data_IF_741247973850
#
_entry.id   IF_741247973850
#
_cell.length_a   1.000
_cell.length_b   1.000
_cell.length_c   1.000
_cell.angle_alpha   90.00
_cell.angle_beta   90.00
_cell.angle_gamma   90.00
#
_symmetry.space_group_name_H-M   'P 1'
#
loop_
_entity.id
_entity.type
_entity.pdbx_description
1 polymer ?
#
# COMPACT_ATOMS: atom_id res chain seq x y z
N UNK A 1 2.95 23.29 71.18
CA UNK A 1 3.08 22.73 69.91
C UNK A 1 1.66 22.03 69.89
N UNK A 2 0.94 22.67 68.84
CA UNK A 2 -0.34 22.36 68.33
C UNK A 2 -1.58 20.68 67.70
N UNK A 3 -0.30 19.99 68.29
CA UNK A 3 -0.41 18.12 68.08
C UNK A 3 -0.79 17.95 66.65
N UNK A 4 -0.69 18.83 65.33
CA UNK A 4 -1.05 18.59 63.99
C UNK A 4 0.24 17.80 63.47
N UNK A 5 -0.23 17.23 62.15
CA UNK A 5 0.23 16.28 61.63
C UNK A 5 0.16 17.11 60.26
N UNK A 6 1.27 17.78 59.49
CA UNK A 6 1.29 18.69 58.74
C UNK A 6 1.83 17.29 57.36
N UNK A 7 1.06 16.66 56.51
CA UNK A 7 1.95 15.98 55.12
C UNK A 7 1.69 16.85 53.87
N UNK A 8 3.00 17.09 53.38
CA UNK A 8 3.26 18.14 52.34
C UNK A 8 3.62 17.03 50.84
N UNK A 9 3.28 17.41 50.29
CA UNK A 9 3.38 17.01 49.00
C UNK A 9 2.95 15.48 49.06
N UNK A 10 1.63 15.13 49.29
CA UNK A 10 0.72 14.11 49.61
C UNK A 10 1.28 13.22 48.33
N UNK A 11 1.41 11.54 48.39
CA UNK A 11 1.50 10.54 47.36
C UNK A 11 1.21 9.47 47.63
N UNK A 12 0.57 8.37 46.78
CA UNK A 12 -0.29 7.20 46.96
C UNK A 12 0.34 6.48 48.19
N UNK A 13 1.79 6.27 48.43
CA UNK A 13 2.76 5.93 49.48
C UNK A 13 2.40 6.67 50.97
N UNK A 14 1.71 7.65 51.18
CA UNK A 14 1.16 8.09 52.15
C UNK A 14 -0.30 7.35 52.40
N UNK A 15 -0.96 6.79 51.81
CA UNK A 15 -1.76 5.85 51.63
C UNK A 15 -1.47 5.05 53.07
N UNK A 16 -2.63 5.09 54.16
CA UNK A 16 -2.49 4.45 55.17
C UNK A 16 -3.70 4.67 56.44
N UNK A 17 -3.53 4.19 57.50
CA UNK A 17 -3.90 4.40 58.79
C UNK A 17 -3.02 5.09 59.71
N UNK A 18 -3.42 6.20 59.85
CA UNK A 18 -2.44 7.18 60.97
C UNK A 18 -3.52 7.18 61.81
N UNK A 19 -2.75 7.32 63.81
CA UNK A 19 -3.18 6.65 65.02
C UNK A 19 -2.23 7.77 65.82
N UNK A 20 -3.28 8.66 66.05
CA UNK A 20 -2.64 9.92 67.62
C UNK A 20 -3.17 9.04 68.57
N UNK A 21 -1.42 8.92 69.12
CA UNK A 21 -1.07 8.62 70.85
C UNK A 21 -0.19 9.39 71.40
N UNK A 22 -0.69 9.38 73.27
CA UNK A 22 0.05 10.30 73.72
C UNK A 22 1.20 9.00 74.38
N UNK A 23 2.54 10.07 74.30
CA UNK A 23 3.58 9.62 75.06
C UNK A 23 3.70 8.84 76.60
N UNK A 24 3.61 7.55 76.60
CA UNK A 24 3.01 6.92 78.17
C UNK A 24 1.83 6.32 77.92
N UNK A 25 0.73 6.30 77.14
CA UNK A 25 -0.52 5.76 77.21
C UNK A 25 -0.50 4.77 76.35
N UNK A 26 -0.85 3.39 76.63
CA UNK A 26 -0.92 1.99 75.81
C UNK A 26 -2.36 2.32 74.81
N UNK A 27 -3.29 3.41 75.25
CA UNK A 27 -4.39 3.32 74.53
C UNK A 27 -4.27 4.47 73.38
N UNK A 28 -4.28 4.67 71.96
CA UNK A 28 -4.77 5.52 71.03
C UNK A 28 -6.27 6.23 71.76
N UNK A 29 -5.43 7.42 71.00
CA UNK A 29 -6.70 8.45 71.17
C UNK A 29 -7.62 8.57 70.19
N UNK A 30 -6.90 8.47 68.61
CA UNK A 30 -7.51 8.66 67.37
C UNK A 30 -7.07 8.07 66.38
N UNK A 31 -7.92 7.78 65.18
CA UNK A 31 -7.24 6.63 64.18
C UNK A 31 -7.96 7.57 63.18
N UNK A 32 -7.00 7.56 62.22
CA UNK A 32 -7.74 8.11 60.31
C UNK A 32 -7.25 7.96 59.65
N UNK A 33 -8.51 7.16 58.87
CA UNK A 33 -7.72 6.36 57.64
C UNK A 33 -7.52 6.93 56.36
N UNK A 34 -6.66 7.45 55.79
CA UNK A 34 -6.23 8.54 54.73
C UNK A 34 -6.38 7.91 53.90
N UNK A 35 -6.74 8.11 52.18
CA UNK A 35 -6.71 7.47 51.10
C UNK A 35 -6.55 8.47 50.22
N UNK A 36 -5.34 8.37 49.28
CA UNK A 36 -5.38 9.40 48.35
C UNK A 36 -5.97 8.62 46.60
N UNK A 37 -6.11 9.97 46.14
CA UNK A 37 -7.19 9.95 44.47
C UNK A 37 -6.44 10.46 44.04
N UNK A 38 -5.95 10.08 42.66
CA UNK A 38 -4.92 10.31 41.52
C UNK A 38 -5.53 10.37 40.11
N UNK A 39 -5.01 10.64 39.07
CA UNK A 39 -5.30 10.48 38.07
C UNK A 39 -5.13 8.72 37.66
N UNK A 40 -5.97 8.80 36.47
CA UNK A 40 -5.33 6.61 36.13
C UNK A 40 -3.87 6.52 36.02
N UNK A 41 -3.52 5.68 36.56
CA UNK A 41 -1.94 4.72 36.38
C UNK A 41 -1.99 4.83 35.01
N UNK A 42 -0.30 4.31 33.79
CA UNK A 42 -0.31 4.00 32.77
C UNK A 42 -1.10 3.01 32.37
N UNK A 43 -1.64 2.80 31.31
CA UNK A 43 -2.00 1.63 30.94
C UNK A 43 -1.03 0.67 30.82
N UNK A 44 -1.51 -1.04 30.67
CA UNK A 44 -0.70 -1.82 30.51
C UNK A 44 -1.14 -2.72 29.81
N UNK A 45 -0.47 -3.34 29.08
CA UNK A 45 -0.33 -4.76 28.12
C UNK A 45 -0.95 -3.91 26.35
N UNK A 46 -0.27 -2.74 26.53
CA UNK A 46 -0.64 -1.74 24.93
C UNK A 46 0.15 -2.61 24.14
N UNK A 47 -0.66 -3.28 22.80
CA UNK A 47 -0.12 -3.49 21.52
C UNK A 47 -0.95 -2.68 20.84
N UNK A 48 -0.26 -2.87 19.37
CA UNK A 48 -0.68 -2.34 18.37
C UNK A 48 -0.35 -3.80 16.88
N UNK A 49 -1.54 -3.75 16.36
CA UNK A 49 -1.43 -4.84 15.22
C UNK A 49 -1.85 -4.24 14.13
N UNK A 50 -0.80 -3.74 13.62
CA UNK A 50 -0.97 -2.74 12.69
C UNK A 50 -1.11 -4.24 11.37
N UNK A 51 -1.65 -3.36 10.12
CA UNK A 51 -2.02 -3.83 8.55
C UNK A 51 -1.31 -3.02 7.46
N UNK A 52 -2.16 -2.76 6.47
CA UNK A 52 -1.46 -1.94 5.25
C UNK A 52 -2.15 -0.41 5.66
N UNK A 53 -3.39 -0.36 5.93
CA UNK A 53 -3.80 1.20 5.96
C UNK A 53 -4.69 1.35 7.40
N UNK A 54 -4.71 0.60 8.13
CA UNK A 54 -5.22 -0.01 9.42
C UNK A 54 -4.38 -0.22 10.56
N UNK A 55 -4.36 0.28 11.83
CA UNK A 55 -4.17 -0.62 13.09
C UNK A 55 -4.96 -0.58 14.22
N UNK A 56 -4.72 -2.01 14.68
CA UNK A 56 -5.72 -1.88 16.10
C UNK A 56 -4.82 -1.63 17.21
N UNK A 57 -5.41 -0.87 18.20
CA UNK A 57 -5.09 -0.66 19.67
C UNK A 57 -5.45 -1.57 20.58
N UNK A 58 -4.96 -2.33 21.22
CA UNK A 58 -5.23 -2.87 22.14
C UNK A 58 -4.08 -2.68 23.73
N UNK A 59 -5.40 -2.37 24.57
CA UNK A 59 -4.76 -2.23 26.52
C UNK A 59 -5.35 -2.78 27.35
N UNK A 60 -4.93 -2.38 28.57
CA UNK A 60 -4.99 -3.24 29.70
C UNK A 60 -4.89 -2.30 30.76
N UNK A 61 -6.17 -2.26 31.33
CA UNK A 61 -6.40 -0.83 32.95
C UNK A 61 -5.95 -1.82 34.11
N UNK A 62 -4.81 -1.13 34.73
CA UNK A 62 -4.14 -1.34 36.03
C UNK A 62 -4.88 -0.56 37.08
N UNK A 63 -5.54 0.07 36.82
CA UNK A 63 -6.53 0.55 38.15
C UNK A 63 -6.96 1.98 37.38
N UNK A 64 -7.95 2.58 38.81
CA UNK A 64 -8.21 3.87 37.87
C UNK A 64 -7.94 5.68 38.73
N UNK A 65 -7.08 5.19 39.91
CA UNK A 65 -6.53 6.30 40.60
C UNK A 65 -7.49 6.25 41.61
N UNK A 66 -8.33 5.92 42.43
CA UNK A 66 -9.80 5.88 43.09
C UNK A 66 -11.00 6.88 42.49
N UNK A 67 -10.60 6.81 41.11
CA UNK A 67 -11.88 7.53 40.78
C UNK A 67 -12.20 6.37 39.28
N UNK A 68 -13.83 6.56 39.27
CA UNK A 68 -13.83 5.71 37.74
C UNK A 68 -13.40 6.36 36.37
N UNK A 69 -13.13 5.43 35.44
CA UNK A 69 -12.91 6.36 34.25
C UNK A 69 -13.00 6.70 33.59
N UNK A 70 -13.41 8.03 32.73
CA UNK A 70 -14.76 8.57 32.29
C UNK A 70 -14.65 8.33 30.57
N UNK A 71 -13.39 8.56 30.24
CA UNK A 71 -12.95 8.02 29.06
C UNK A 71 -11.48 7.69 28.50
N UNK A 72 -11.01 6.86 27.24
CA UNK A 72 -9.74 6.67 27.13
C UNK A 72 -9.41 7.87 25.39
N UNK A 73 -8.50 8.52 25.42
CA UNK A 73 -7.79 8.99 24.70
C UNK A 73 -6.88 8.49 23.79
N UNK A 74 -6.69 8.34 22.37
CA UNK A 74 -5.50 7.67 21.39
C UNK A 74 -5.33 9.09 20.50
N UNK A 75 -3.66 8.65 20.48
CA UNK A 75 -3.43 9.84 19.08
C UNK A 75 -2.13 9.02 18.73
N UNK A 76 -2.08 9.28 17.51
CA UNK A 76 -0.41 8.73 16.51
C UNK A 76 0.12 10.22 15.66
N UNK A 77 1.07 9.54 15.43
CA UNK A 77 2.50 10.44 14.56
C UNK A 77 2.80 9.55 13.68
N UNK A 78 3.68 10.11 12.84
CA UNK A 78 4.04 9.88 12.07
C UNK A 78 5.80 9.51 12.88
N UNK A 79 6.72 8.58 12.24
CA UNK A 79 7.88 8.04 12.96
C UNK A 79 9.15 8.97 12.77
N UNK A 80 8.59 9.09 11.11
CA UNK A 80 9.93 9.63 9.58
C UNK A 80 9.81 11.31 10.28
N UNK A 81 10.30 11.86 10.78
CA UNK A 81 10.57 13.29 10.25
C UNK A 81 10.12 13.67 8.91
N UNK A 82 9.71 15.03 8.93
CA UNK A 82 9.37 15.23 7.70
C UNK A 82 10.01 16.71 7.67
N UNK A 83 11.00 17.45 6.42
CA UNK A 83 12.28 17.90 7.03
C UNK A 83 12.78 18.75 8.23
N UNK A 84 12.95 17.40 9.29
CA UNK A 84 14.11 17.06 9.97
C UNK A 84 12.79 17.51 11.48
N UNK A 85 11.52 17.84 10.77
CA UNK A 85 10.86 18.04 11.54
C UNK A 85 9.60 16.85 12.26
N UNK A 86 9.12 16.12 13.81
CA UNK A 86 8.56 15.77 13.73
C UNK A 86 6.71 16.28 13.34
N UNK A 87 6.28 15.72 12.82
CA UNK A 87 4.26 15.74 12.61
C UNK A 87 3.90 15.87 14.17
N UNK A 88 3.14 16.79 14.25
CA UNK A 88 2.39 16.74 15.64
C UNK A 88 1.35 15.53 15.75
N UNK A 89 1.16 15.03 16.82
CA UNK A 89 0.01 14.68 17.37
C UNK A 89 -1.28 14.34 16.50
N UNK A 90 -1.69 13.90 15.53
CA UNK A 90 -2.97 13.69 15.46
C UNK A 90 -4.35 12.66 16.34
N UNK A 91 -5.34 13.01 16.50
CA UNK A 91 -6.25 12.38 17.36
C UNK A 91 -6.52 11.05 16.68
N UNK A 92 -6.87 10.07 17.17
CA UNK A 92 -7.79 9.26 16.30
C UNK A 92 -9.20 8.96 16.59
N UNK A 93 -10.05 8.87 15.98
CA UNK A 93 -11.75 9.21 15.89
C UNK A 93 -12.17 7.56 16.19
N UNK A 94 -12.89 7.38 17.51
CA UNK A 94 -13.31 8.74 18.13
C UNK A 94 -12.50 9.44 19.24
N UNK A 95 -12.72 10.57 19.13
CA UNK A 95 -11.91 11.56 20.53
C UNK A 95 -12.05 11.05 21.55
N UNK A 96 -12.87 10.31 22.72
CA UNK A 96 -13.71 10.13 23.63
C UNK A 96 -13.79 8.74 23.28
N UNK A 97 -12.84 7.63 23.69
CA UNK A 97 -13.53 5.95 23.47
C UNK A 97 -13.53 5.79 25.11
N UNK A 98 -14.64 4.63 24.97
CA UNK A 98 -15.87 4.44 26.05
C UNK A 98 -15.20 3.90 26.60
N UNK A 99 -15.13 4.28 28.23
CA UNK A 99 -14.38 3.51 29.50
C UNK A 99 -14.91 2.01 29.89
N UNK A 100 -15.53 1.11 29.01
CA UNK A 100 -15.44 -0.11 28.69
C UNK A 100 -14.87 -0.66 27.43
N UNK A 101 -14.02 0.74 26.90
CA UNK A 101 -13.37 -0.60 25.76
C UNK A 101 -12.29 -0.60 26.20
N UNK A 102 -11.50 -1.66 25.30
CA UNK A 102 -10.07 -2.35 25.35
C UNK A 102 -9.20 -2.41 24.49
N UNK A 103 -10.28 -1.25 22.67
CA UNK A 103 -9.27 -1.76 21.53
C UNK A 103 -9.93 -0.02 21.23
N UNK A 104 -9.02 0.24 20.09
CA UNK A 104 -9.16 1.46 19.27
C UNK A 104 -9.02 0.81 17.87
N UNK A 105 -9.22 1.04 16.50
CA UNK A 105 -8.93 1.21 15.29
C UNK A 105 -8.94 2.54 14.80
N UNK A 106 -7.17 2.28 13.96
CA UNK A 106 -6.88 3.89 13.54
C UNK A 106 -7.22 3.37 11.72
N UNK A 107 -7.31 4.36 11.35
CA UNK A 107 -7.59 4.27 9.78
C UNK A 107 -7.10 5.44 8.84
N UNK A 108 -7.01 5.39 7.79
CA UNK A 108 -6.12 5.89 6.67
C UNK A 108 -4.72 6.19 7.29
N UNK A 109 -4.04 5.19 7.79
CA UNK A 109 -2.60 5.33 7.13
C UNK A 109 -1.93 4.90 6.22
N UNK A 110 -0.37 5.27 5.89
CA UNK A 110 0.21 5.01 4.88
C UNK A 110 0.66 3.50 4.71
N UNK A 111 0.88 2.94 3.94
CA UNK A 111 1.37 1.58 3.47
C UNK A 111 2.90 1.63 3.80
N UNK A 112 3.71 0.60 3.95
CA UNK A 112 5.44 0.59 4.93
C UNK A 112 5.64 1.81 5.10
N UNK A 113 4.99 2.56 6.53
CA UNK A 113 5.12 3.29 7.03
C UNK A 113 5.00 3.18 8.63
N UNK A 114 5.61 3.96 9.36
CA UNK A 114 6.22 3.72 10.61
C UNK A 114 5.22 4.73 11.62
N UNK A 115 4.57 4.39 12.66
CA UNK A 115 4.50 5.90 13.05
C UNK A 115 4.45 5.05 15.05
N UNK A 116 4.02 6.60 15.30
CA UNK A 116 3.76 6.36 17.30
C UNK A 116 2.65 6.50 17.44
N UNK A 117 1.84 5.17 18.17
CA UNK A 117 0.66 5.82 18.86
C UNK A 117 0.79 5.85 20.11
N UNK A 118 -0.25 6.10 20.82
CA UNK A 118 -0.26 6.88 22.02
C UNK A 118 -1.67 6.95 22.71
N UNK A 119 -1.52 6.16 23.89
CA UNK A 119 -3.19 6.03 24.32
C UNK A 119 -2.82 6.16 26.41
N UNK A 120 -3.76 6.94 26.49
CA UNK A 120 -4.27 7.00 28.15
C UNK A 120 -5.57 7.19 28.96
N UNK A 121 -5.95 6.63 29.73
CA UNK A 121 -6.99 7.17 30.45
C UNK A 121 -7.32 8.29 31.31
N UNK A 122 -8.52 8.27 31.12
CA UNK A 122 -8.90 9.94 31.94
C UNK A 122 -9.98 9.82 33.15
N UNK A 123 -9.97 10.16 34.15
CA UNK A 123 -10.88 10.35 35.34
C UNK A 123 -11.40 11.96 36.11
N UNK A 124 -11.84 12.01 36.88
CA UNK A 124 -12.43 13.23 37.10
C UNK A 124 -11.16 13.94 37.45
N UNK A 125 -9.85 13.49 38.01
CA UNK A 125 -8.99 14.43 38.19
C UNK A 125 -8.37 14.75 37.06
N UNK A 126 -8.43 13.82 35.91
CA UNK A 126 -7.57 14.31 34.38
C UNK A 126 -7.00 13.14 34.20
N UNK A 127 -6.13 13.67 33.00
CA UNK A 127 -5.21 12.69 31.74
C UNK A 127 -4.77 11.99 32.20
N UNK A 128 -4.53 10.38 32.64
CA UNK A 128 -3.03 9.86 32.91
C UNK A 128 -1.83 10.13 32.26
N UNK A 129 -0.82 9.23 33.01
CA UNK A 129 0.63 8.90 31.66
C UNK A 129 -0.12 8.64 30.34
N UNK A 130 0.30 9.33 29.22
CA UNK A 130 0.40 8.25 28.15
C UNK A 130 1.56 6.91 27.64
N UNK A 131 1.11 6.05 26.95
CA UNK A 131 1.99 4.85 26.92
C UNK A 131 1.79 4.75 25.34
N UNK A 132 3.20 4.82 24.85
CA UNK A 132 3.83 5.05 23.78
C UNK A 132 3.81 4.22 23.01
N UNK A 133 3.84 3.64 22.29
CA UNK A 133 4.45 2.25 21.24
C UNK A 133 4.55 2.32 19.70
N UNK A 134 5.59 1.97 19.01
CA UNK A 134 5.93 2.23 17.93
C UNK A 134 5.07 0.71 17.23
N UNK A 135 4.75 1.15 15.87
CA UNK A 135 4.34 0.37 14.51
C UNK A 135 4.64 0.71 13.56
N UNK A 136 5.23 -0.11 12.88
CA UNK A 136 5.15 -0.05 11.35
C UNK A 136 4.03 -1.02 10.65
N UNK A 137 3.23 -0.41 9.54
CA UNK A 137 1.95 -0.61 8.41
C UNK A 137 2.90 -1.83 7.89
N UNK A 138 1.86 -2.77 7.01
CA UNK A 138 2.65 -3.57 5.67
C UNK A 138 2.46 -2.57 4.68
N UNK A 139 3.12 -3.41 4.07
CA UNK A 139 3.25 -3.10 2.25
C UNK A 139 2.39 -3.28 1.55
N UNK A 140 1.62 -2.63 0.51
CA UNK A 140 0.33 -2.90 -0.33
C UNK A 140 1.18 -3.05 -1.83
N UNK A 141 0.39 -4.88 -1.06
CA UNK A 141 0.62 -5.84 -2.68
C UNK A 141 -0.49 -5.94 -3.70
N UNK A 142 -0.86 -4.60 -4.10
CA UNK A 142 -2.22 -4.52 -4.96
C UNK A 142 -1.52 -4.18 -6.00
N UNK A 143 -0.08 -3.85 -6.11
CA UNK A 143 0.68 -4.24 -7.50
C UNK A 143 1.08 -5.42 -7.95
N UNK A 144 1.27 -6.01 -7.28
CA UNK A 144 2.42 -7.60 -7.11
C UNK A 144 0.80 -8.30 -7.37
N UNK A 145 -0.66 -8.44 -6.81
CA UNK A 145 -1.80 -9.29 -7.05
C UNK A 145 -1.94 -9.06 -8.27
N UNK A 146 -2.36 -7.60 -8.76
CA UNK A 146 -2.61 -7.46 -10.01
C UNK A 146 -1.67 -7.97 -11.31
N UNK A 147 -0.32 -7.65 -10.79
CA UNK A 147 0.51 -8.34 -11.83
C UNK A 147 0.28 -9.94 -12.04
N UNK A 148 0.75 -10.28 -10.95
CA UNK A 148 0.33 -12.04 -10.68
C UNK A 148 -1.04 -12.56 -11.47
N UNK A 149 -2.32 -11.46 -11.36
CA UNK A 149 -3.65 -12.04 -11.98
C UNK A 149 -3.16 -11.71 -13.28
N UNK A 150 -2.65 -11.23 -14.01
CA UNK A 150 -2.21 -10.14 -15.64
C UNK A 150 -1.13 -11.52 -15.66
N UNK A 151 -0.03 -11.97 -15.26
CA UNK A 151 0.86 -13.10 -15.68
C UNK A 151 0.14 -14.89 -15.44
N UNK A 152 -0.78 -14.70 -15.06
CA UNK A 152 -1.54 -16.27 -14.84
C UNK A 152 -2.26 -16.99 -15.70
N UNK A 153 -2.04 -16.27 -17.19
CA UNK A 153 -2.56 -16.27 -18.43
C UNK A 153 -1.15 -16.74 -19.21
N UNK A 154 -0.02 -16.01 -18.49
CA UNK A 154 1.32 -16.07 -19.38
C UNK A 154 1.99 -17.42 -19.53
N UNK A 155 1.71 -17.84 -17.95
CA UNK A 155 2.51 -19.56 -17.88
C UNK A 155 1.93 -20.69 -18.81
N UNK A 156 0.97 -20.21 -19.14
CA UNK A 156 -0.35 -20.80 -20.07
C UNK A 156 -0.02 -21.12 -21.41
N UNK A 157 0.45 -19.79 -21.68
CA UNK A 157 0.97 -19.63 -23.28
C UNK A 157 2.22 -20.26 -24.20
N UNK A 158 1.14 -21.21 -25.08
CA UNK A 158 2.24 -22.00 -25.44
C UNK A 158 2.89 -21.36 -26.85
N UNK A 159 4.28 -20.48 -26.57
CA UNK A 159 4.94 -20.23 -27.76
C UNK A 159 5.41 -20.37 -28.84
N UNK A 160 4.97 -22.10 -28.77
CA UNK A 160 5.52 -22.98 -29.94
C UNK A 160 4.66 -22.85 -30.93
N UNK A 161 3.09 -22.92 -30.10
CA UNK A 161 1.54 -23.16 -30.51
C UNK A 161 1.31 -21.66 -31.70
N UNK A 162 1.75 -20.50 -30.59
CA UNK A 162 2.03 -19.48 -31.43
C UNK A 162 2.68 -18.64 -32.35
N UNK A 163 3.98 -19.36 -32.26
CA UNK A 163 4.92 -18.87 -33.26
C UNK A 163 4.34 -19.95 -34.54
N UNK A 164 4.52 -21.13 -34.06
CA UNK A 164 3.52 -21.68 -35.89
C UNK A 164 1.99 -20.83 -36.23
N UNK A 165 1.43 -20.69 -35.47
CA UNK A 165 -0.06 -19.97 -36.33
C UNK A 165 0.86 -18.77 -37.26
N UNK A 166 1.41 -17.83 -36.48
CA UNK A 166 2.14 -16.38 -36.91
C UNK A 166 2.95 -17.01 -38.61
N UNK A 167 3.60 -17.88 -38.50
CA UNK A 167 4.25 -18.57 -39.49
C UNK A 167 3.30 -18.99 -40.52
N UNK A 168 2.33 -19.76 -40.24
CA UNK A 168 1.54 -19.90 -41.33
C UNK A 168 0.41 -18.69 -42.32
N UNK A 169 -0.19 -17.71 -41.35
CA UNK A 169 -0.38 -16.64 -41.31
C UNK A 169 0.44 -15.65 -42.78
N UNK A 170 1.76 -15.57 -41.90
CA UNK A 170 2.72 -14.86 -42.73
C UNK A 170 3.02 -15.84 -44.36
N UNK A 171 3.07 -16.93 -44.08
CA UNK A 171 3.37 -18.17 -45.04
C UNK A 171 2.02 -17.93 -46.43
N UNK A 172 1.04 -17.96 -45.64
CA UNK A 172 -0.66 -17.89 -46.41
C UNK A 172 -0.12 -16.33 -47.37
N UNK A 173 0.06 -15.27 -46.76
CA UNK A 173 0.26 -13.91 -47.01
C UNK A 173 1.54 -13.85 -48.37
N UNK A 174 2.30 -14.57 -48.03
CA UNK A 174 3.64 -14.80 -48.74
C UNK A 174 2.79 -15.25 -49.96
N UNK A 175 2.39 -16.41 -49.80
CA UNK A 175 1.65 -16.98 -51.59
C UNK A 175 0.91 -16.19 -52.23
N UNK A 176 0.13 -16.05 -51.51
CA UNK A 176 -0.70 -14.89 -52.04
C UNK A 176 -0.40 -14.23 -52.77
N UNK A 177 0.65 -13.41 -52.11
CA UNK A 177 1.20 -11.90 -52.88
C UNK A 177 2.02 -12.64 -53.97
N UNK A 178 3.10 -13.37 -54.10
CA UNK A 178 3.56 -14.14 -54.89
C UNK A 178 2.30 -15.04 -55.99
N UNK A 179 1.28 -15.18 -55.84
CA UNK A 179 0.54 -16.11 -56.87
C UNK A 179 0.03 -14.59 -57.56
N UNK A 180 -0.80 -13.42 -56.62
CA UNK A 180 -0.90 -11.92 -57.20
C UNK A 180 0.31 -11.48 -58.30
N UNK A 181 0.95 -11.62 -57.86
CA UNK A 181 2.08 -11.24 -58.87
C UNK A 181 2.54 -12.03 -60.13
N UNK A 182 2.26 -13.08 -59.90
CA UNK A 182 2.60 -14.24 -61.14
C UNK A 182 1.29 -14.03 -61.76
N UNK A 183 0.02 -14.13 -61.36
CA UNK A 183 -1.26 -13.25 -62.40
C UNK A 183 -1.21 -12.55 -62.47
N UNK A 184 -1.33 -11.01 -62.48
CA UNK A 184 -0.50 -9.80 -63.40
C UNK A 184 0.61 -9.91 -64.24
N UNK A 185 1.81 -10.19 -63.61
CA UNK A 185 3.12 -10.58 -64.64
C UNK A 185 2.20 -11.49 -65.62
N UNK A 186 1.50 -12.31 -65.52
CA UNK A 186 0.68 -13.08 -66.88
C UNK A 186 -0.39 -12.97 -67.82
N UNK A 187 -1.02 -11.37 -66.97
CA UNK A 187 -1.89 -10.76 -68.16
C UNK A 187 -1.53 -9.71 -68.80
N UNK A 188 -0.19 -9.00 -68.41
CA UNK A 188 0.74 -8.43 -68.90
C UNK A 188 1.08 -8.88 -70.17
N UNK A 189 1.10 -10.33 -70.02
CA UNK A 189 1.99 -10.73 -71.39
C UNK A 189 0.61 -11.73 -72.06
N UNK A 190 -0.24 -11.86 -71.98
CA UNK A 190 -1.09 -11.57 -72.84
C UNK A 190 -1.92 -10.31 -73.73
N UNK A 191 -1.46 -10.23 -75.02
CA UNK A 191 -1.82 -8.61 -75.78
C UNK A 191 -3.39 -9.00 -75.87
N UNK A 192 -3.93 -9.42 -76.02
CA UNK A 192 -5.55 -9.41 -76.37
C UNK A 192 -6.52 -9.33 -75.58
N UNK A 193 -6.24 -8.79 -74.09
CA UNK A 193 -7.32 -8.73 -73.44
C UNK A 193 -7.06 -6.81 -72.66
N UNK A 194 -5.63 -6.28 -73.41
CA UNK A 194 -5.48 -5.07 -73.15
C UNK A 194 -6.32 -4.18 -73.69
N UNK A 195 -7.00 -4.53 -74.89
CA UNK A 195 -8.48 -3.53 -76.05
C UNK A 195 -9.30 -3.94 -75.45
N UNK A 196 -10.13 -4.77 -74.39
CA UNK A 196 -10.98 -5.26 -73.69
C UNK A 196 -11.26 -4.66 -71.99
N UNK A 197 -10.16 -4.17 -71.32
CA UNK A 197 -9.65 -3.92 -70.12
C UNK A 197 -9.73 -2.16 -70.19
N UNK A 198 -9.29 -2.13 -71.51
CA UNK A 198 -9.54 -0.40 -71.59
C UNK A 198 -10.57 0.79 -72.14
N UNK A 199 -11.79 -0.67 -72.46
CA UNK A 199 -12.85 -0.35 -72.62
C UNK A 199 -14.07 -0.42 -71.48
N UNK A 200 -13.86 -0.93 -70.70
CA UNK A 200 -14.16 -0.95 -69.37
C UNK A 200 -13.67 0.12 -67.93
N UNK A 201 -12.07 0.25 -68.51
CA UNK A 201 -11.69 1.10 -66.80
C UNK A 201 -11.56 2.11 -67.49
N UNK A 202 -12.58 3.06 -67.70
CA UNK A 202 -13.25 4.91 -67.94
C UNK A 202 -13.34 5.00 -66.15
N UNK A 203 -13.39 4.02 -65.42
CA UNK A 203 -13.61 4.69 -64.34
C UNK A 203 -12.97 4.07 -62.93
N UNK A 204 -11.45 3.90 -63.35
CA UNK A 204 -10.71 3.01 -61.96
C UNK A 204 -9.66 3.63 -62.12
N UNK A 205 -8.89 4.89 -61.17
CA UNK A 205 -7.72 5.97 -61.47
C UNK A 205 -6.36 4.52 -60.90
N UNK A 206 -6.04 4.04 -61.93
CA UNK A 206 -4.62 3.01 -62.45
C UNK A 206 -3.66 3.63 -61.28
N UNK A 207 -3.41 5.17 -61.44
CA UNK A 207 -1.93 5.70 -60.73
C UNK A 207 -2.29 5.67 -59.23
N UNK A 208 -3.90 5.60 -58.85
CA UNK A 208 -3.61 5.80 -57.55
C UNK A 208 -3.67 4.32 -56.55
N UNK A 209 -4.33 3.46 -57.57
CA UNK A 209 -3.89 2.11 -57.19
C UNK A 209 -2.26 1.60 -57.39
N UNK A 210 -1.83 1.88 -58.11
CA UNK A 210 -0.37 1.78 -58.42
C UNK A 210 0.53 2.62 -57.06
N UNK A 211 -0.09 3.92 -56.92
CA UNK A 211 0.45 4.20 -55.36
C UNK A 211 0.51 3.76 -54.25
N UNK A 212 -0.84 3.09 -54.62
CA UNK A 212 -1.32 2.18 -52.91
C UNK A 212 -0.66 1.41 -52.83
N UNK A 213 -0.27 0.53 -53.59
CA UNK A 213 0.14 -0.80 -53.78
C UNK A 213 1.53 -0.85 -53.29
N UNK A 214 2.55 0.55 -54.03
CA UNK A 214 3.55 1.08 -53.63
C UNK A 214 4.10 1.32 -52.31
N UNK A 215 3.09 2.02 -52.11
CA UNK A 215 3.30 2.46 -50.25
C UNK A 215 3.06 1.14 -49.49
N UNK A 216 1.97 0.57 -49.67
CA UNK A 216 1.87 -1.05 -48.77
C UNK A 216 2.95 -2.02 -48.81
N UNK A 217 3.64 -2.12 -50.36
CA UNK A 217 5.01 -2.72 -50.47
C UNK A 217 6.09 -2.20 -49.72
N UNK A 218 6.06 -0.67 -49.92
CA UNK A 218 7.36 -0.53 -49.59
C UNK A 218 7.02 -0.04 -47.69
N UNK A 219 5.96 -0.36 -47.18
CA UNK A 219 5.61 -0.17 -45.45
C UNK A 219 5.80 -1.61 -45.55
N UNK A 220 5.45 -2.69 -46.06
CA UNK A 220 6.16 -4.43 -45.70
C UNK A 220 7.30 -4.15 -45.66
N UNK A 221 8.13 -3.66 -46.85
CA UNK A 221 9.79 -3.95 -47.23
C UNK A 221 10.30 -3.17 -46.04
N UNK A 222 10.16 -2.10 -45.24
CA UNK A 222 10.56 -1.17 -44.08
C UNK A 222 10.65 -1.82 -42.63
N UNK A 223 9.14 -2.59 -42.66
CA UNK A 223 8.59 -3.09 -41.75
C UNK A 223 9.85 -4.74 -41.51
N UNK A 224 9.74 -5.48 -42.52
CA UNK A 224 10.62 -6.78 -42.63
C UNK A 224 11.95 -6.37 -42.35
N UNK A 225 12.88 -5.09 -42.89
CA UNK A 225 13.67 -4.62 -42.72
C UNK A 225 13.91 -4.45 -41.26
N UNK A 226 12.87 -3.81 -40.25
CA UNK A 226 13.16 -3.31 -39.34
C UNK A 226 12.85 -4.43 -38.06
N UNK A 227 12.51 -5.96 -38.82
CA UNK A 227 12.06 -7.04 -37.85
C UNK A 227 13.77 -7.64 -38.11
N UNK A 228 14.37 -7.47 -39.44
CA UNK A 228 15.69 -8.24 -39.68
C UNK A 228 16.74 -7.36 -38.52
N UNK A 229 17.11 -6.24 -38.61
CA UNK A 229 17.95 -5.37 -38.17
C UNK A 229 17.67 -4.92 -36.49
N UNK A 230 16.33 -5.57 -35.75
CA UNK A 230 16.16 -5.63 -34.38
C UNK A 230 16.89 -7.13 -34.06
N UNK A 231 16.45 -8.46 -34.85
CA UNK A 231 16.90 -9.41 -35.01
C UNK A 231 18.45 -9.83 -34.85
N UNK A 232 19.13 -8.86 -35.70
CA UNK A 232 20.76 -8.97 -36.16
C UNK A 232 20.96 -7.95 -34.72
N UNK A 233 20.42 -7.27 -34.09
CA UNK A 233 20.84 -6.51 -32.95
C UNK A 233 21.00 -7.68 -32.12
N UNK A 234 19.88 -8.49 -31.57
CA UNK A 234 19.88 -9.19 -30.83
C UNK A 234 21.13 -10.74 -30.84
N UNK A 235 21.34 -10.66 -32.43
CA UNK A 235 21.98 -11.73 -32.55
C UNK A 235 23.96 -11.33 -32.00
N UNK A 236 23.89 -10.53 -32.43
CA UNK A 236 25.17 -9.50 -32.18
C UNK A 236 25.52 -9.26 -30.83
N UNK A 237 25.13 -9.68 -29.64
CA UNK A 237 24.92 -9.57 -27.88
C UNK A 237 25.43 -11.27 -28.00
N UNK A 238 26.64 -11.62 -27.86
CA UNK A 238 27.21 -12.78 -27.21
C UNK A 238 27.52 -12.18 -25.98
N UNK A 239 27.09 -12.83 -24.75
CA UNK A 239 27.30 -12.35 -23.74
C UNK A 239 28.76 -12.40 -23.18
N UNK A 240 29.37 -11.22 -22.60
CA UNK A 240 30.39 -11.19 -21.85
C UNK A 240 30.19 -11.46 -20.01
N UNK A 241 30.34 -13.31 -20.19
CA UNK A 241 30.37 -12.86 -18.77
C UNK A 241 32.23 -13.31 -18.76
N UNK A 242 32.67 -12.70 -17.96
CA UNK A 242 34.03 -12.77 -17.80
C UNK A 242 33.71 -13.89 -16.12
N UNK A 243 34.86 -14.18 -16.16
CA UNK A 243 35.05 -14.96 -14.91
C UNK A 243 35.47 -14.30 -13.43
#
# INVERSE_FOLDING_TARGET
>A
MDGGLLLRQVGVDDEGLYECGVENETAYVDRVNLTVRTEPPPLVNVTVHASTILALILWNVAGDGGHPIIDFTAQYRSAAPVNNTLEPWRPISPNHISPNSRQVDVYHLEPNASYWFRVWATNALGPGPPVEVLATTLYSDQEAELYKHFLEGAESFDTRTWLAAVCVVMGTLAVLAAGTCAVLCREWRRPELYKHFLEGAESFDTRTWLAAVCVVMGTLAVLAAGTCAVLCREWRRPGEHTP
#
